data_IF_616875678700
#
_entry.id   IF_616875678700
#
_cell.length_a   1.000
_cell.length_b   1.000
_cell.length_c   1.000
_cell.angle_alpha   90.00
_cell.angle_beta   90.00
_cell.angle_gamma   90.00
#
_symmetry.space_group_name_H-M   'P 1'
#
loop_
_entity.id
_entity.type
_entity.pdbx_description
1 polymer ?
#
# COMPACT_ATOMS: atom_id res chain seq x y z
N UNK A 1 -3.35 16.39 1.62
CA UNK A 1 -4.61 17.19 0.91
C UNK A 1 -4.72 18.07 1.95
N UNK A 2 -5.32 17.93 3.08
CA UNK A 2 -5.75 19.75 3.08
C UNK A 2 -4.94 20.90 2.97
N UNK A 3 -3.55 20.30 3.57
CA UNK A 3 -2.35 21.56 3.59
C UNK A 3 -2.56 21.84 2.07
N UNK A 4 -2.41 20.69 1.58
CA UNK A 4 -1.78 21.38 -0.66
C UNK A 4 -3.13 21.49 -1.36
N UNK A 5 -4.32 21.20 -0.69
CA UNK A 5 -5.86 21.42 -1.71
C UNK A 5 -6.49 22.36 -0.77
N UNK A 6 -6.76 22.76 0.73
CA UNK A 6 -7.55 23.40 1.67
C UNK A 6 -8.78 22.40 1.30
N UNK A 7 -8.58 21.37 0.83
CA UNK A 7 -10.21 20.39 0.88
C UNK A 7 -10.79 19.79 2.33
N UNK A 8 -11.51 19.64 2.68
CA UNK A 8 -12.10 18.98 3.73
C UNK A 8 -12.17 17.43 3.63
N UNK A 9 -11.01 16.59 4.32
CA UNK A 9 -11.11 14.88 4.28
C UNK A 9 -11.46 14.51 5.29
N UNK A 10 -12.26 13.08 4.88
CA UNK A 10 -12.96 12.02 5.28
C UNK A 10 -12.05 10.71 5.37
N UNK A 11 -11.50 10.43 6.51
CA UNK A 11 -10.68 9.18 6.50
C UNK A 11 -12.11 8.00 6.81
N UNK A 12 -11.47 6.95 5.88
CA UNK A 12 -12.61 5.31 6.21
C UNK A 12 -11.53 4.04 6.40
N UNK A 13 -11.68 3.67 7.65
CA UNK A 13 -10.55 2.98 8.40
C UNK A 13 -11.40 1.70 9.19
N UNK A 14 -11.21 0.14 8.94
CA UNK A 14 -11.49 -0.82 9.88
C UNK A 14 -10.92 -0.52 11.41
N UNK A 15 -10.13 -0.19 11.62
CA UNK A 15 -8.85 -0.10 12.98
C UNK A 15 -9.08 1.10 13.58
N UNK A 16 -9.41 1.05 14.55
CA UNK A 16 -9.70 2.07 15.79
C UNK A 16 -8.67 2.60 16.27
N UNK A 17 -7.73 1.78 16.04
CA UNK A 17 -6.62 2.39 16.80
C UNK A 17 -6.10 3.64 15.36
N UNK A 18 -5.82 3.64 14.44
CA UNK A 18 -5.57 3.99 13.25
C UNK A 18 -6.58 5.18 13.13
N UNK A 19 -7.50 4.94 13.03
CA UNK A 19 -8.99 6.19 13.57
C UNK A 19 -8.34 7.37 14.87
N UNK A 20 -7.95 6.97 15.89
CA UNK A 20 -7.83 7.64 16.69
C UNK A 20 -6.43 8.25 16.38
N UNK A 21 -5.33 7.66 15.91
CA UNK A 21 -4.26 8.34 15.45
C UNK A 21 -4.35 9.35 14.81
N UNK A 22 -5.12 9.07 13.12
CA UNK A 22 -5.70 10.08 12.94
C UNK A 22 -6.08 11.41 12.99
N UNK A 23 -7.12 11.08 13.63
CA UNK A 23 -8.05 12.38 14.88
C UNK A 23 -6.74 13.00 15.75
N UNK A 24 -6.04 12.73 16.31
CA UNK A 24 -4.67 12.61 17.17
C UNK A 24 -4.01 13.81 16.31
N UNK A 25 -3.18 13.59 15.27
CA UNK A 25 -2.15 13.56 14.46
C UNK A 25 -3.05 14.91 13.58
N UNK A 26 -3.99 15.39 12.89
CA UNK A 26 -5.07 15.90 12.92
C UNK A 26 -5.28 17.33 13.72
N UNK A 27 -5.65 16.82 15.43
CA UNK A 27 -5.47 17.46 15.77
C UNK A 27 -4.39 18.73 16.41
N UNK A 28 -2.99 17.93 16.37
CA UNK A 28 -1.89 18.25 16.07
C UNK A 28 -1.55 19.26 15.13
N UNK A 29 -1.80 18.97 14.42
CA UNK A 29 -2.00 19.89 12.78
C UNK A 29 -2.45 20.96 13.06
N UNK A 30 -3.46 21.20 13.47
CA UNK A 30 -4.60 22.20 13.66
C UNK A 30 -5.03 22.05 12.48
N UNK A 31 -5.47 21.30 12.36
CA UNK A 31 -6.16 20.75 11.35
C UNK A 31 -8.33 19.72 11.10
N UNK A 32 -8.59 19.89 12.44
CA UNK A 32 -9.65 19.36 12.86
C UNK A 32 -11.05 19.96 12.89
N UNK A 33 -10.90 21.11 11.91
CA UNK A 33 -11.76 21.35 11.32
C UNK A 33 -11.87 20.98 10.31
N UNK A 34 -11.13 20.54 9.19
CA UNK A 34 -11.16 20.18 8.12
C UNK A 34 -10.53 18.80 8.12
N UNK A 35 -10.93 17.66 8.93
CA UNK A 35 -10.33 16.41 9.30
C UNK A 35 -11.16 16.01 10.15
N UNK A 36 -12.10 14.84 9.35
CA UNK A 36 -12.88 13.55 10.27
C UNK A 36 -12.50 12.29 9.26
N UNK A 37 -12.92 11.11 10.45
CA UNK A 37 -12.41 9.87 10.27
C UNK A 37 -13.48 9.03 10.89
N UNK A 38 -14.16 7.86 10.07
CA UNK A 38 -14.58 6.99 10.78
C UNK A 38 -14.63 5.63 10.06
N UNK A 39 -14.85 4.52 11.48
CA UNK A 39 -14.56 3.34 11.28
C UNK A 39 -15.78 2.71 10.31
N UNK A 40 -15.30 1.50 9.45
CA UNK A 40 -16.00 1.54 8.60
C UNK A 40 -15.26 0.31 7.36
N UNK A 41 -16.16 -0.40 6.53
CA UNK A 41 -15.36 -1.32 6.10
C UNK A 41 -15.81 -0.94 4.27
N UNK A 42 -14.56 -0.38 3.78
CA UNK A 42 -14.66 -0.26 2.67
C UNK A 42 -15.63 -0.67 1.08
N UNK A 43 -15.70 -2.16 1.62
CA UNK A 43 -15.90 -3.23 0.82
C UNK A 43 -18.02 -2.74 1.08
N UNK A 44 -18.30 -2.01 1.98
CA UNK A 44 -19.47 -1.61 2.63
C UNK A 44 -19.76 -0.60 3.09
N UNK A 45 -19.42 0.85 2.44
CA UNK A 45 -19.21 2.07 3.00
C UNK A 45 -20.97 2.80 2.99
N UNK A 46 -21.12 3.40 3.94
CA UNK A 46 -22.31 3.54 5.04
C UNK A 46 -22.63 4.93 4.62
N UNK A 47 -21.54 5.73 3.81
CA UNK A 47 -21.59 7.23 3.07
C UNK A 47 -23.15 7.24 2.01
N UNK A 48 -23.70 8.41 2.06
CA UNK A 48 -24.78 8.30 0.91
C UNK A 48 -24.59 8.13 -0.41
N UNK A 49 -25.15 8.45 -1.45
CA UNK A 49 -24.39 8.39 -2.46
C UNK A 49 -24.47 9.33 -3.05
N UNK A 50 -23.73 9.85 -3.81
CA UNK A 50 -23.19 11.23 -4.52
C UNK A 50 -22.65 12.06 -3.51
N UNK A 51 -21.96 11.56 -2.67
CA UNK A 51 -22.07 12.63 -1.33
C UNK A 51 -20.10 13.02 -1.60
N UNK A 52 -19.60 12.83 -2.11
CA UNK A 52 -18.45 13.18 -2.79
C UNK A 52 -17.24 13.64 -3.61
N UNK A 53 -16.41 14.57 -3.71
CA UNK A 53 -16.52 15.38 -4.84
C UNK A 53 -15.14 14.54 -5.63
N UNK A 54 -14.31 13.90 -4.72
CA UNK A 54 -13.02 12.86 -5.48
C UNK A 54 -12.78 11.93 -4.03
N UNK A 55 -12.86 10.53 -4.24
CA UNK A 55 -11.85 9.69 -3.65
C UNK A 55 -10.63 9.55 -3.55
N UNK A 56 -9.66 8.82 -2.58
CA UNK A 56 -8.53 8.60 -3.21
C UNK A 56 -8.28 7.06 -2.11
N UNK A 57 -7.62 6.06 -2.43
CA UNK A 57 -6.91 5.29 -2.21
C UNK A 57 -5.25 4.90 -2.11
N UNK A 58 -4.21 5.07 -1.34
CA UNK A 58 -3.15 4.59 -1.56
C UNK A 58 -2.59 3.12 -0.86
N UNK A 59 -2.47 2.23 -1.27
CA UNK A 59 -2.01 0.87 -1.07
C UNK A 59 -3.18 0.53 -0.41
N UNK A 60 -3.91 0.40 -0.38
CA UNK A 60 -5.31 0.28 0.82
C UNK A 60 -6.34 -0.42 -0.16
N UNK A 61 -6.89 -0.44 -1.28
CA UNK A 61 -7.41 -1.36 -2.18
C UNK A 61 -7.04 -2.96 -2.41
N UNK A 62 -5.78 -2.92 -2.29
CA UNK A 62 -5.29 -4.29 -2.72
C UNK A 62 -5.50 -5.79 -1.45
N UNK A 63 -6.02 -5.25 -0.29
CA UNK A 63 -6.83 -5.85 0.88
C UNK A 63 -7.98 -6.28 0.98
N UNK A 64 -8.71 -5.91 -0.34
CA UNK A 64 -9.91 -5.68 -0.79
C UNK A 64 -9.91 -7.39 -1.40
N UNK A 65 -10.78 -8.30 -0.88
CA UNK A 65 -11.11 -9.21 -1.76
C UNK A 65 -11.60 -9.20 -3.25
N UNK A 66 -12.26 -8.45 -3.78
CA UNK A 66 -12.68 -8.09 -5.22
C UNK A 66 -12.38 -6.67 -5.16
N UNK A 67 -11.42 -6.03 -6.04
CA UNK A 67 -11.24 -4.45 -6.60
C UNK A 67 -12.73 -4.35 -7.30
N UNK A 68 -12.99 -5.06 -8.04
CA UNK A 68 -14.19 -4.40 -8.85
C UNK A 68 -15.46 -4.05 -7.40
N UNK A 69 -15.62 -4.69 -6.51
CA UNK A 69 -16.58 -4.52 -5.53
C UNK A 69 -16.35 -3.14 -4.43
N UNK A 70 -15.19 -2.93 -4.09
CA UNK A 70 -14.12 -1.74 -3.86
C UNK A 70 -14.63 -0.79 -4.50
N UNK A 71 -14.63 -0.63 -5.85
CA UNK A 71 -14.41 0.22 -7.06
C UNK A 71 -16.09 0.58 -6.96
N UNK A 72 -16.77 0.08 -7.43
CA UNK A 72 -18.48 -0.07 -7.15
C UNK A 72 -19.19 1.03 -6.03
N UNK A 73 -18.30 0.73 -4.97
CA UNK A 73 -18.85 1.46 -3.39
C UNK A 73 -18.32 2.72 -3.93
N UNK A 74 -16.69 2.78 -4.36
CA UNK A 74 -16.63 4.44 -4.38
C UNK A 74 -17.11 5.11 -5.49
N UNK A 75 -17.14 4.43 -6.35
CA UNK A 75 -18.33 5.14 -7.45
C UNK A 75 -19.63 5.22 -7.02
N UNK A 76 -20.34 4.48 -6.28
CA UNK A 76 -21.30 4.57 -5.42
C UNK A 76 -21.50 6.07 -4.86
N UNK A 77 -20.90 6.71 -4.15
CA UNK A 77 -20.54 7.44 -3.25
C UNK A 77 -19.79 8.75 -3.65
N UNK A 78 -19.16 8.37 -5.08
CA UNK A 78 -18.97 9.81 -5.71
C UNK A 78 -19.80 10.57 -6.21
N UNK A 79 -19.79 11.77 -6.14
CA UNK A 79 -20.56 12.55 -7.51
C UNK A 79 -20.59 12.92 -8.58
N UNK A 80 -21.45 12.70 -9.60
CA UNK A 80 -21.35 12.51 -11.15
C UNK A 80 -20.29 13.53 -11.50
N UNK A 81 -19.13 13.53 -12.32
CA UNK A 81 -17.86 14.30 -13.04
C UNK A 81 -16.81 13.65 -11.64
N UNK A 82 -17.74 13.45 -10.33
CA UNK A 82 -16.18 12.78 -9.41
C UNK A 82 -15.01 12.17 -10.02
N UNK A 83 -13.41 12.42 -9.25
CA UNK A 83 -12.68 11.57 -9.99
C UNK A 83 -12.41 10.84 -8.54
N UNK A 84 -11.50 9.41 -8.83
CA UNK A 84 -10.98 8.63 -8.51
C UNK A 84 -9.90 8.36 -8.43
N UNK A 85 -8.55 8.64 -7.44
CA UNK A 85 -7.19 8.52 -7.73
C UNK A 85 -6.88 7.24 -6.60
N UNK A 86 -5.70 6.31 -7.75
CA UNK A 86 -5.68 4.98 -6.87
C UNK A 86 -4.16 4.44 -7.03
N UNK A 87 -3.39 4.15 -5.94
CA UNK A 87 -2.72 3.99 -6.07
C UNK A 87 -1.91 2.73 -5.38
N UNK A 88 -1.66 1.70 -6.63
CA UNK A 88 -1.84 0.10 -5.87
C UNK A 88 -0.14 -0.54 -6.31
N UNK A 89 -0.35 -1.54 -5.30
CA UNK A 89 0.22 -2.81 -5.54
C UNK A 89 -0.78 -3.84 -6.68
N UNK A 90 -0.06 -3.81 -7.88
CA UNK A 90 0.01 -4.87 -9.10
C UNK A 90 0.81 -5.45 -9.97
N UNK A 91 0.63 -6.93 -10.20
CA UNK A 91 1.31 -7.90 -10.97
C UNK A 91 1.38 -7.14 -12.55
N UNK A 92 3.06 -7.36 -12.81
CA UNK A 92 3.04 -6.87 -14.20
C UNK A 92 3.68 -7.75 -15.29
N UNK A 93 3.48 -7.05 -16.23
CA UNK A 93 3.46 -8.49 -17.44
C UNK A 93 4.36 -9.07 -17.32
N UNK A 94 5.74 -9.62 -16.53
CA UNK A 94 6.42 -10.26 -16.72
C UNK A 94 6.13 -11.73 -15.77
N UNK A 95 5.01 -11.41 -15.28
CA UNK A 95 4.51 -12.04 -14.31
C UNK A 95 4.00 -13.26 -14.84
N UNK A 96 4.24 -14.67 -14.83
CA UNK A 96 4.47 -15.88 -14.93
C UNK A 96 3.37 -16.59 -14.34
N UNK A 97 2.19 -17.50 -13.80
CA UNK A 97 1.75 -17.98 -12.94
C UNK A 97 2.43 -19.47 -12.84
N UNK A 98 2.29 -19.83 -14.36
CA UNK A 98 2.81 -21.21 -14.60
C UNK A 98 4.48 -21.03 -13.71
N UNK A 99 5.19 -20.03 -13.61
CA UNK A 99 6.75 -20.18 -13.39
C UNK A 99 6.41 -20.59 -11.57
N UNK A 100 7.15 -21.65 -11.00
CA UNK A 100 7.15 -21.62 -9.71
C UNK A 100 8.16 -20.45 -9.07
N UNK A 101 8.98 -19.86 -9.23
CA UNK A 101 9.67 -19.24 -8.99
C UNK A 101 8.76 -17.21 -8.70
N UNK A 102 8.28 -17.28 -9.69
CA UNK A 102 7.21 -16.11 -9.58
C UNK A 102 5.99 -16.13 -8.89
N UNK A 103 5.31 -17.37 -8.57
CA UNK A 103 4.16 -18.11 -7.68
C UNK A 103 4.87 -17.53 -5.71
N UNK A 104 6.37 -18.11 -5.70
CA UNK A 104 6.88 -18.17 -4.76
C UNK A 104 7.16 -16.88 -4.19
N UNK A 105 7.68 -15.11 -5.01
CA UNK A 105 7.58 -13.96 -4.47
C UNK A 105 6.12 -13.86 -4.49
N UNK A 106 5.61 -13.93 -5.40
CA UNK A 106 4.07 -13.21 -5.47
C UNK A 106 3.50 -13.85 -3.98
N UNK A 107 3.12 -14.82 -3.55
CA UNK A 107 3.04 -15.45 -2.18
C UNK A 107 3.70 -14.81 -1.12
N UNK A 108 5.03 -14.86 -0.99
CA UNK A 108 5.76 -14.47 -0.31
C UNK A 108 5.57 -12.99 0.01
N UNK A 109 5.06 -11.92 -0.91
CA UNK A 109 4.71 -10.87 -1.48
C UNK A 109 3.23 -10.63 0.01
N UNK A 110 2.28 -11.43 -0.65
CA UNK A 110 0.81 -11.38 -0.39
C UNK A 110 0.65 -11.94 1.21
N UNK A 111 1.70 -13.02 2.01
CA UNK A 111 1.63 -13.23 3.04
C UNK A 111 2.52 -12.71 4.30
N UNK A 112 3.56 -11.64 3.67
CA UNK A 112 4.15 -10.65 4.35
C UNK A 112 3.44 -9.59 4.63
N UNK A 113 2.85 -9.71 3.57
CA UNK A 113 1.41 -7.94 3.79
C UNK A 113 0.05 -8.20 4.07
N UNK A 114 -0.18 -8.87 4.29
CA UNK A 114 -1.62 -9.38 4.34
C UNK A 114 -2.24 -9.18 3.28
N UNK A 115 -2.16 -9.20 2.06
CA UNK A 115 -2.76 -9.29 1.05
C UNK A 115 -3.78 -10.46 0.66
N UNK A 116 -4.65 -10.04 0.37
CA UNK A 116 -5.72 -12.14 -0.24
C UNK A 116 -4.94 -12.35 -1.05
N UNK A 117 -4.80 -11.66 -2.31
CA UNK A 117 -4.70 -11.95 -4.16
C UNK A 117 -4.39 -10.48 -4.28
N UNK A 118 -2.73 -10.45 -4.67
CA UNK A 118 -2.39 -9.98 -6.08
C UNK A 118 -2.97 -9.74 -7.47
N UNK A 119 -3.30 -8.69 -8.09
CA UNK A 119 -4.06 -9.21 -9.36
C UNK A 119 -2.64 -8.06 -10.36
N UNK A 120 -3.30 -8.60 -11.49
CA UNK A 120 -2.28 -8.07 -12.66
C UNK A 120 -3.12 -6.46 -12.98
N UNK A 121 -1.71 -5.63 -13.47
CA UNK A 121 -2.57 -4.58 -14.12
C UNK A 121 -3.84 -4.57 -15.16
N UNK A 122 -3.97 -5.86 -16.05
CA UNK A 122 -5.40 -6.09 -16.92
C UNK A 122 -6.10 -6.25 -16.00
N UNK A 123 -6.04 -6.62 -15.12
CA UNK A 123 -7.54 -6.79 -14.14
C UNK A 123 -8.12 -5.53 -13.44
N UNK A 124 -6.90 -5.04 -12.78
CA UNK A 124 -7.31 -3.56 -12.24
C UNK A 124 -7.88 -2.60 -13.45
N UNK A 125 -7.24 -2.56 -14.01
CA UNK A 125 -7.63 -1.55 -15.45
C UNK A 125 -9.37 -2.33 -15.94
N UNK A 126 -9.23 -3.23 -15.90
CA UNK A 126 -10.77 -3.92 -15.88
C UNK A 126 -11.45 -3.15 -15.08
N UNK A 127 -11.38 -3.57 -13.42
CA UNK A 127 -12.04 -3.35 -12.71
C UNK A 127 -12.74 -2.02 -12.77
N UNK A 128 -11.58 -1.43 -12.83
CA UNK A 128 -12.30 0.47 -12.49
C UNK A 128 -13.47 0.61 -13.65
N UNK A 129 -13.33 0.26 -15.18
CA UNK A 129 -14.34 0.27 -16.11
C UNK A 129 -15.25 -0.57 -15.80
N UNK A 130 -15.38 -1.63 -15.24
CA UNK A 130 -16.50 -2.94 -14.84
C UNK A 130 -17.26 -2.08 -13.80
N UNK A 131 -16.71 -1.22 -12.95
CA UNK A 131 -17.57 -0.41 -11.80
C UNK A 131 -18.09 0.90 -12.63
N UNK A 132 -17.64 1.20 -13.29
CA UNK A 132 -18.71 2.31 -14.26
C UNK A 132 -17.87 3.41 -14.45
N UNK A 133 -16.55 3.40 -14.23
CA UNK A 133 -15.43 4.64 -14.33
C UNK A 133 -15.00 4.99 -15.79
N UNK A 134 -14.56 6.14 -16.34
CA UNK A 134 -14.55 6.54 -17.09
C UNK A 134 -12.22 6.69 -16.91
N UNK A 135 -11.46 5.16 -17.18
CA UNK A 135 -10.14 5.64 -16.96
C UNK A 135 -9.52 6.92 -17.67
N UNK A 136 -8.87 8.09 -16.85
CA UNK A 136 -8.52 9.04 -18.21
C UNK A 136 -7.38 9.04 -17.80
N UNK A 137 -5.91 8.22 -16.95
CA UNK A 137 -4.97 8.15 -16.61
C UNK A 137 -4.33 6.82 -15.82
N UNK A 138 -3.17 6.58 -16.48
CA UNK A 138 -2.52 5.36 -15.78
C UNK A 138 -1.06 5.53 -16.05
N UNK A 139 -0.32 4.86 -15.11
CA UNK A 139 1.13 4.51 -15.46
C UNK A 139 1.88 3.69 -13.90
N UNK A 140 2.57 3.03 -14.35
CA UNK A 140 3.56 2.41 -13.31
C UNK A 140 5.00 3.50 -12.84
N UNK A 141 4.31 4.32 -11.53
CA UNK A 141 5.30 5.50 -11.20
C UNK A 141 6.93 4.56 -11.09
N UNK A 142 6.72 3.09 -10.80
CA UNK A 142 8.17 2.75 -10.32
C UNK A 142 9.28 2.66 -11.57
N UNK A 143 8.52 2.81 -12.60
CA UNK A 143 8.94 2.96 -14.15
C UNK A 143 9.74 4.13 -14.31
N UNK A 144 9.60 5.49 -13.53
CA UNK A 144 9.80 6.61 -14.02
C UNK A 144 11.49 6.97 -14.26
N UNK A 145 11.86 7.30 -14.66
CA UNK A 145 13.44 7.53 -14.95
C UNK A 145 13.96 8.34 -13.20
N UNK A 146 14.10 7.30 -12.58
CA UNK A 146 14.39 7.86 -11.31
C UNK A 146 15.75 7.09 -10.95
N UNK A 147 16.70 7.97 -11.26
CA UNK A 147 18.07 7.68 -10.04
C UNK A 147 17.99 6.32 -9.19
N UNK A 148 17.56 5.90 -8.48
CA UNK A 148 16.98 5.54 -7.17
C UNK A 148 15.75 4.53 -7.19
N UNK A 149 16.51 3.61 -6.91
CA UNK A 149 15.51 2.12 -7.12
C UNK A 149 14.44 2.39 -5.70
N UNK A 150 13.18 2.03 -5.76
CA UNK A 150 12.34 2.73 -4.52
C UNK A 150 12.72 1.38 -3.30
N UNK A 151 12.91 -0.16 -3.85
CA UNK A 151 13.30 -1.39 -3.32
C UNK A 151 15.25 -0.92 -2.40
N UNK A 152 15.73 0.06 -2.76
CA UNK A 152 16.77 0.17 -2.68
C UNK A 152 17.55 0.22 -0.31
N UNK A 153 16.84 0.65 -0.07
CA UNK A 153 16.37 0.73 1.67
C UNK A 153 16.38 -0.96 2.13
N UNK A 154 15.02 -1.51 1.48
CA UNK A 154 15.14 -2.73 1.55
C UNK A 154 15.89 -3.85 1.41
N UNK A 155 16.40 -3.60 0.12
CA UNK A 155 17.45 -4.25 -0.29
C UNK A 155 18.92 -4.11 0.44
N UNK A 156 18.84 -3.22 0.89
CA UNK A 156 20.10 -2.76 1.72
C UNK A 156 21.07 -2.65 1.29
N UNK A 157 21.00 -1.63 0.01
CA UNK A 157 22.02 -1.35 -0.97
C UNK A 157 22.53 0.37 -0.64
N UNK A 158 24.09 0.44 -0.26
CA UNK A 158 24.37 1.23 0.27
C UNK A 158 24.75 2.47 -1.03
N UNK A 159 24.97 1.78 -2.45
CA UNK A 159 24.86 2.68 -3.50
C UNK A 159 24.42 3.58 -3.78
N UNK A 160 22.93 3.62 -3.35
CA UNK A 160 22.06 4.91 -3.73
C UNK A 160 21.21 5.49 -2.02
N UNK A 161 22.36 5.25 -1.32
CA UNK A 161 22.23 6.66 -0.02
C UNK A 161 22.10 7.78 -0.33
N UNK A 162 20.72 8.91 0.24
CA UNK A 162 20.79 9.86 -0.33
C UNK A 162 20.62 10.87 1.15
N UNK A 163 20.49 10.13 2.10
CA UNK A 163 20.64 10.86 3.99
C UNK A 163 21.53 9.70 4.57
N UNK A 164 22.02 10.78 5.64
CA UNK A 164 22.64 10.19 6.97
C UNK A 164 21.38 9.24 7.87
N UNK A 165 19.97 9.51 7.13
CA UNK A 165 19.03 8.73 8.01
C UNK A 165 18.55 7.69 7.44
N UNK A 166 19.51 7.25 6.34
CA UNK A 166 19.26 5.95 5.32
C UNK A 166 20.35 4.69 5.89
N UNK A 167 21.14 5.43 6.78
CA UNK A 167 22.56 4.36 7.03
C UNK A 167 21.37 3.36 8.10
N UNK A 168 20.89 4.18 8.98
CA UNK A 168 20.46 2.78 10.19
C UNK A 168 19.52 2.00 9.26
N UNK A 169 18.64 2.21 8.41
CA UNK A 169 17.43 1.88 7.87
C UNK A 169 18.26 1.02 6.70
N UNK A 170 19.39 0.75 6.10
CA UNK A 170 20.04 0.33 5.12
C UNK A 170 20.78 -0.79 5.80
N UNK A 171 21.56 -0.41 6.90
CA UNK A 171 22.34 -1.17 7.74
C UNK A 171 21.47 -2.54 8.26
N UNK A 172 20.57 -2.10 9.09
CA UNK A 172 19.64 -3.36 9.37
C UNK A 172 19.29 -4.03 8.76
N UNK A 173 19.05 -3.80 7.34
CA UNK A 173 18.51 -4.67 6.23
C UNK A 173 19.55 -5.73 5.40
N UNK A 174 20.94 -5.36 5.66
CA UNK A 174 22.07 -5.97 5.17
C UNK A 174 21.93 -6.94 5.65
N UNK A 175 22.62 -8.59 5.34
CA UNK A 175 22.70 -10.24 5.96
C UNK A 175 23.18 -10.12 7.12
N UNK A 176 24.26 -9.07 7.95
CA UNK A 176 25.04 -8.98 8.98
C UNK A 176 23.98 -8.18 9.88
N UNK A 177 23.42 -6.93 9.55
CA UNK A 177 22.33 -6.33 10.05
C UNK A 177 20.79 -7.42 10.55
N UNK A 178 20.46 -8.33 9.55
CA UNK A 178 19.45 -8.81 10.11
C UNK A 178 19.96 -9.71 10.93
N UNK A 179 21.01 -10.58 10.67
CA UNK A 179 21.53 -11.76 11.76
C UNK A 179 21.88 -10.90 13.08
N UNK A 180 21.92 -9.49 13.58
CA UNK A 180 21.92 -8.84 14.49
C UNK A 180 20.77 -8.76 15.08
N UNK A 181 19.55 -8.22 14.40
CA UNK A 181 18.42 -8.25 14.92
C UNK A 181 18.10 -9.81 15.41
N UNK A 182 18.05 -10.63 14.79
CA UNK A 182 17.58 -11.80 14.95
C UNK A 182 17.62 -12.18 16.47
N UNK A 183 19.40 -11.81 16.28
CA UNK A 183 20.37 -12.33 17.86
C UNK A 183 19.59 -11.92 18.69
N UNK A 184 19.41 -9.97 18.79
CA UNK A 184 19.05 -9.21 19.95
C UNK A 184 17.46 -9.77 20.05
N UNK A 185 16.76 -9.63 19.35
CA UNK A 185 15.29 -10.43 19.70
C UNK A 185 15.02 -11.88 19.84
N UNK A 186 15.64 -12.09 19.77
CA UNK A 186 16.08 -14.02 20.20
C UNK A 186 16.39 -13.62 21.82
N UNK A 187 16.95 -13.27 22.32
CA UNK A 187 17.94 -12.87 23.12
C UNK A 187 17.06 -12.24 24.13
N UNK A 188 16.10 -11.17 23.78
CA UNK A 188 15.15 -10.29 24.77
C UNK A 188 13.58 -11.08 24.60
N UNK A 189 13.73 -12.07 23.82
CA UNK A 189 12.39 -13.50 24.48
C UNK A 189 13.02 -14.01 25.31
N UNK A 190 14.18 -14.80 25.25
CA UNK A 190 14.27 -15.73 26.01
C UNK A 190 14.65 -14.83 27.74
N UNK A 191 14.91 -13.60 27.34
CA UNK A 191 15.26 -12.89 28.88
C UNK A 191 14.17 -12.43 29.84
N UNK A 192 12.81 -12.40 29.00
CA UNK A 192 11.44 -12.22 28.49
C UNK A 192 11.44 -10.32 28.80
N UNK A 193 12.44 -9.58 27.89
CA UNK A 193 11.94 -8.61 27.70
C UNK A 193 10.86 -8.02 26.69
N UNK A 194 11.55 -9.09 25.45
CA UNK A 194 10.43 -8.77 24.33
C UNK A 194 9.51 -10.06 24.77
N UNK A 195 7.94 -9.61 24.17
CA UNK A 195 7.09 -10.71 24.04
C UNK A 195 7.69 -11.71 22.92
N UNK A 196 7.15 -13.15 23.47
CA UNK A 196 7.13 -14.38 22.38
C UNK A 196 6.40 -14.50 21.01
N UNK A 197 7.32 -14.48 19.89
CA UNK A 197 7.31 -14.72 19.30
C UNK A 197 7.24 -13.46 18.47
N UNK A 198 7.93 -12.27 18.47
CA UNK A 198 8.39 -11.49 18.15
C UNK A 198 9.80 -11.69 16.67
N UNK A 199 10.33 -12.45 17.53
CA UNK A 199 11.44 -13.23 16.39
C UNK A 199 10.91 -13.84 15.49
N UNK A 200 10.26 -14.69 15.64
CA UNK A 200 9.04 -15.25 14.32
C UNK A 200 8.38 -13.98 13.47
N UNK A 201 8.17 -13.18 14.27
CA UNK A 201 7.56 -12.00 13.67
C UNK A 201 8.05 -10.96 12.18
N UNK A 202 9.16 -10.97 12.88
CA UNK A 202 10.79 -10.43 12.65
C UNK A 202 11.31 -11.16 11.41
N UNK A 203 11.41 -12.03 11.18
CA UNK A 203 12.00 -13.49 10.46
C UNK A 203 10.74 -13.39 8.93
N UNK A 204 9.64 -13.56 9.84
CA UNK A 204 8.23 -13.56 8.29
C UNK A 204 8.83 -12.20 7.66
N UNK A 205 9.25 -10.92 8.35
CA UNK A 205 9.08 -9.83 7.85
C UNK A 205 10.20 -9.48 6.64
N UNK A 206 11.50 -9.90 7.28
CA UNK A 206 12.62 -10.00 6.44
C UNK A 206 12.07 -11.05 5.50
N UNK A 207 11.81 -12.18 5.53
CA UNK A 207 11.27 -13.01 4.30
C UNK A 207 10.49 -12.19 3.17
N UNK A 208 9.71 -11.32 3.67
CA UNK A 208 8.83 -10.30 3.12
C UNK A 208 9.47 -9.21 2.27
N UNK A 209 10.31 -8.83 3.09
CA UNK A 209 11.11 -7.85 2.48
C UNK A 209 12.12 -8.34 1.55
N UNK A 210 12.46 -9.93 1.27
CA UNK A 210 13.05 -10.46 0.23
C UNK A 210 12.45 -10.76 -0.68
N UNK A 211 11.15 -11.01 -0.63
CA UNK A 211 10.27 -11.17 -1.97
C UNK A 211 9.94 -9.87 -2.60
N UNK A 212 9.52 -9.01 -1.70
CA UNK A 212 9.57 -7.47 -2.55
C UNK A 212 10.85 -7.16 -3.36
N UNK A 213 12.07 -7.42 -2.59
CA UNK A 213 13.35 -7.12 -3.27
C UNK A 213 12.92 -7.98 -5.01
N UNK A 214 12.90 -9.36 -4.75
CA UNK A 214 13.45 -9.89 -5.77
C UNK A 214 12.01 -9.76 -6.92
N UNK A 215 10.50 -9.56 -6.41
CA UNK A 215 10.13 -9.16 -7.57
C UNK A 215 9.98 -7.77 -7.98
N UNK A 216 11.09 -6.79 -7.59
CA UNK A 216 11.14 -5.87 -7.88
C UNK A 216 11.97 -5.95 -9.16
N UNK A 217 13.33 -6.31 -9.19
CA UNK A 217 14.42 -7.00 -9.35
C UNK A 217 14.40 -8.06 -10.85
N UNK A 218 13.23 -8.72 -10.42
CA UNK A 218 12.74 -9.56 -11.56
C UNK A 218 11.40 -9.33 -12.69
N UNK A 219 11.09 -7.42 -12.10
CA UNK A 219 9.97 -7.12 -12.94
C UNK A 219 8.49 -7.50 -12.61
N UNK A 220 8.32 -8.34 -11.76
CA UNK A 220 6.82 -8.95 -11.39
C UNK A 220 5.49 -8.00 -10.79
N UNK A 221 6.09 -7.05 -10.01
CA UNK A 221 5.33 -6.32 -9.15
C UNK A 221 5.64 -5.17 -9.61
N UNK A 222 4.78 -4.05 -9.88
CA UNK A 222 5.09 -2.73 -8.74
C UNK A 222 4.03 -2.20 -7.80
N UNK A 223 4.61 -1.54 -6.64
CA UNK A 223 3.84 -0.91 -5.71
C UNK A 223 3.13 0.39 -6.21
N UNK A 224 3.83 1.02 -7.09
CA UNK A 224 3.34 2.12 -7.37
C UNK A 224 2.91 2.66 -8.65
N UNK A 225 1.67 1.62 -9.49
CA UNK A 225 0.76 2.08 -10.42
C UNK A 225 -0.49 2.79 -9.96
N UNK A 226 -0.41 4.06 -10.15
CA UNK A 226 -1.58 5.29 -10.47
C UNK A 226 -2.48 4.84 -11.38
N UNK A 227 -3.93 5.14 -10.81
CA UNK A 227 -5.06 5.25 -11.84
C UNK A 227 -5.85 6.25 -11.40
N UNK A 228 -6.04 7.21 -12.02
CA UNK A 228 -7.26 8.22 -12.74
C UNK A 228 -8.40 7.88 -12.99
N UNK A 229 -9.54 8.17 -12.41
CA UNK A 229 -10.52 7.61 -13.12
C UNK A 229 -12.04 8.41 -12.96
N UNK A 230 -12.68 8.77 -13.50
CA UNK A 230 -13.82 9.80 -13.43
C UNK A 230 -15.22 8.95 -13.54
N UNK A 231 -16.16 9.38 -12.56
CA UNK A 231 -17.50 9.41 -12.69
C UNK A 231 -18.15 9.72 -13.41
N UNK A 232 -18.69 9.03 -14.80
CA UNK A 232 -19.67 9.98 -16.06
C UNK A 232 -20.79 10.95 -14.95
N UNK A 233 -20.37 12.66 -15.85
CA UNK A 233 -21.47 13.53 -15.88
C UNK A 233 -22.67 12.72 -16.22
N UNK A 234 -24.00 12.95 -15.27
CA UNK A 234 -25.21 12.08 -16.23
C UNK A 234 -25.49 13.49 -16.53
#
# INVERSE_FOLDING_TARGET
MIKFAGVNVMGLNNNDYQIERALRYAKKEGLSDKFSATKGDFMQMKFPENSFDAVYAIEATVHAPSLQGVYEQIFRVLKPGGIFGVYEWLMLDNYNNDNPRHREIRLGIEQGNGISNMVPVSEALRAIKAAGFELEYHEDLAKRPDATPWYYPIAGEWKHMGSLGDIFTIARMTWWGRGLVHRFVGLGEIIGLIPKGMQKSADNLALAADMLVAGAKEELFTPMYLMIARKPAA
#
